data_IF_745147886252
#
_entry.id   IF_745147886252
#
_cell.length_a   1.000
_cell.length_b   1.000
_cell.length_c   1.000
_cell.angle_alpha   90.00
_cell.angle_beta   90.00
_cell.angle_gamma   90.00
#
_symmetry.space_group_name_H-M   'P 1'
#
loop_
_entity.id
_entity.type
_entity.pdbx_description
1 polymer ?
#
# COMPACT_ATOMS: atom_id res chain seq x y z
N UNK A 1 7.24 15.92 -12.47
CA UNK A 1 6.30 14.83 -12.54
C UNK A 1 5.48 14.30 -11.06
N UNK A 2 4.64 14.58 -10.46
CA UNK A 2 4.28 14.80 -9.18
C UNK A 2 3.79 13.31 -8.59
N UNK A 3 4.18 12.69 -7.35
CA UNK A 3 3.87 11.54 -6.74
C UNK A 3 2.19 11.34 -7.01
N UNK A 4 1.81 10.43 -7.32
CA UNK A 4 0.26 9.96 -7.26
C UNK A 4 0.18 9.73 -5.55
N UNK A 5 -0.61 10.42 -5.39
CA UNK A 5 -1.13 10.18 -4.00
C UNK A 5 -2.29 8.83 -3.74
N UNK A 6 -2.07 7.64 -3.20
CA UNK A 6 -2.87 6.90 -2.88
C UNK A 6 -3.82 7.02 -1.84
N UNK A 7 -3.34 7.61 -0.40
CA UNK A 7 -4.00 7.44 0.37
C UNK A 7 -3.36 9.14 0.86
N UNK A 8 -3.79 9.45 1.86
CA UNK A 8 -4.03 10.77 3.03
C UNK A 8 -4.60 10.67 3.61
N UNK A 9 -4.15 11.02 4.81
CA UNK A 9 -4.81 11.32 6.11
C UNK A 9 -4.33 12.22 7.02
N UNK A 10 -4.72 12.85 8.40
CA UNK A 10 -4.26 13.76 8.84
C UNK A 10 -2.92 13.39 9.49
N UNK A 11 -2.28 12.32 9.65
CA UNK A 11 -0.80 11.64 9.51
C UNK A 11 0.27 11.41 8.98
N UNK A 12 -0.51 11.02 7.41
CA UNK A 12 0.57 10.10 6.31
C UNK A 12 -0.07 10.00 5.17
N UNK A 13 0.57 10.45 4.33
CA UNK A 13 0.66 9.97 2.88
C UNK A 13 0.62 8.84 2.44
N UNK A 14 0.47 7.72 1.54
CA UNK A 14 1.01 7.12 0.77
C UNK A 14 1.05 7.51 -0.27
N UNK A 15 2.46 7.13 -1.15
CA UNK A 15 2.34 8.51 -2.51
C UNK A 15 3.27 6.85 -3.25
N UNK A 16 2.59 6.87 -4.77
CA UNK A 16 3.34 6.22 -5.96
C UNK A 16 4.32 7.18 -6.46
N UNK A 17 5.69 7.40 -6.65
CA UNK A 17 5.83 8.03 -7.27
C UNK A 17 6.69 7.13 -8.55
N UNK A 18 6.43 8.17 -9.77
CA UNK A 18 6.38 7.36 -11.34
C UNK A 18 8.04 7.77 -11.50
N UNK A 19 8.82 8.27 -10.66
CA UNK A 19 10.20 8.15 -11.50
C UNK A 19 10.89 7.14 -11.28
N UNK A 20 11.45 6.68 -12.62
CA UNK A 20 12.41 5.22 -12.45
C UNK A 20 11.35 4.34 -12.84
N UNK A 21 10.79 3.94 -11.69
CA UNK A 21 10.23 2.73 -11.75
C UNK A 21 8.71 2.81 -11.02
N UNK A 22 8.19 3.56 -10.33
CA UNK A 22 6.95 3.80 -9.25
C UNK A 22 7.18 2.98 -8.23
N UNK A 23 7.94 4.26 -7.09
CA UNK A 23 8.75 3.67 -6.03
C UNK A 23 7.56 4.31 -4.85
N UNK A 24 7.02 2.90 -4.06
CA UNK A 24 5.77 3.03 -3.04
C UNK A 24 6.51 3.36 -1.64
N UNK A 25 6.07 5.17 -1.62
CA UNK A 25 6.79 5.52 0.02
C UNK A 25 5.46 5.62 0.63
N UNK A 26 5.75 6.22 2.43
CA UNK A 26 5.09 6.57 2.78
C UNK A 26 5.65 7.91 3.53
N UNK A 27 5.33 8.99 3.31
CA UNK A 27 5.42 10.16 3.87
C UNK A 27 4.24 10.78 5.48
N UNK A 28 5.60 10.40 6.78
CA UNK A 28 4.70 11.47 7.97
C UNK A 28 4.10 12.25 7.96
N UNK A 29 3.62 13.33 8.75
CA UNK A 29 3.08 15.01 8.74
C UNK A 29 3.88 15.33 9.74
N UNK A 30 5.26 14.77 10.11
CA UNK A 30 6.53 15.57 10.54
C UNK A 30 7.57 15.38 9.59
N UNK A 31 7.46 15.15 8.35
CA UNK A 31 7.98 14.94 7.16
C UNK A 31 9.13 14.19 6.61
N UNK A 32 8.96 12.82 7.41
CA UNK A 32 9.46 11.36 7.55
C UNK A 32 9.26 10.84 6.26
N UNK A 33 10.03 10.60 5.31
CA UNK A 33 9.56 10.26 4.67
C UNK A 33 10.33 8.19 4.57
N UNK A 34 9.35 7.33 4.16
CA UNK A 34 9.86 6.03 4.11
C UNK A 34 9.58 5.12 3.06
N UNK A 35 10.72 5.11 2.41
CA UNK A 35 10.45 4.23 1.37
C UNK A 35 10.22 2.88 0.99
N UNK A 36 9.07 1.90 0.61
CA UNK A 36 8.72 0.23 0.87
C UNK A 36 10.05 -0.03 0.13
N UNK A 37 10.95 -1.05 0.76
CA UNK A 37 11.52 -2.09 0.36
C UNK A 37 11.18 -2.84 -0.79
N UNK A 38 11.83 -3.23 -1.93
CA UNK A 38 11.31 -4.32 -3.09
C UNK A 38 10.38 -5.01 -2.86
N UNK A 39 10.62 -5.69 -1.73
CA UNK A 39 9.59 -7.08 -1.76
C UNK A 39 8.62 -6.34 -1.18
N UNK A 40 8.23 -5.41 -0.41
CA UNK A 40 6.92 -4.94 0.25
C UNK A 40 6.42 -4.27 -0.50
N UNK A 41 7.13 -3.62 -1.69
CA UNK A 41 6.52 -2.78 -3.21
C UNK A 41 5.90 -3.96 -3.89
N UNK A 42 6.73 -5.09 -4.10
CA UNK A 42 6.09 -6.33 -5.07
C UNK A 42 4.83 -7.08 -4.67
N UNK A 43 4.88 -7.01 -3.37
CA UNK A 43 3.49 -7.17 -2.73
C UNK A 43 2.18 -6.80 -2.65
N UNK A 44 3.01 -5.56 -2.38
CA UNK A 44 1.34 -4.06 -2.42
C UNK A 44 1.10 -4.11 -4.19
N UNK A 45 2.10 -3.88 -5.19
CA UNK A 45 1.63 -3.99 -6.64
C UNK A 45 0.54 -5.44 -6.66
N UNK A 46 1.02 -6.29 -6.28
CA UNK A 46 0.43 -7.66 -6.21
C UNK A 46 -1.33 -7.81 -5.30
N UNK A 47 -1.06 -7.43 -4.42
CA UNK A 47 -2.23 -7.10 -3.33
C UNK A 47 -3.30 -6.36 -4.21
N UNK A 48 -2.73 -5.40 -5.16
CA UNK A 48 -3.61 -3.96 -5.73
C UNK A 48 -4.18 -4.37 -7.04
N UNK A 49 -3.08 -5.34 -7.90
CA UNK A 49 -3.71 -6.32 -9.24
C UNK A 49 -4.88 -7.09 -8.87
N UNK A 50 -4.70 -7.32 -7.41
CA UNK A 50 -5.80 -8.63 -7.43
C UNK A 50 -7.50 -7.90 -7.23
N UNK A 51 -6.99 -6.51 -6.48
CA UNK A 51 -8.12 -5.80 -5.86
C UNK A 51 -8.75 -5.04 -7.14
N UNK A 52 -8.31 -4.55 -7.91
CA UNK A 52 -8.77 -4.14 -9.38
C UNK A 52 -9.10 -4.90 -10.63
N UNK A 53 -8.06 -6.44 -10.49
CA UNK A 53 -8.84 -7.61 -11.13
C UNK A 53 -10.34 -7.89 -10.86
N UNK A 54 -10.85 -7.73 -9.33
CA UNK A 54 -12.51 -7.79 -8.67
C UNK A 54 -13.15 -6.84 -9.32
N UNK A 55 -12.85 -5.85 -9.69
CA UNK A 55 -13.24 -4.37 -10.14
C UNK A 55 -13.50 -3.19 -9.49
N UNK A 56 -12.65 -3.53 -8.26
CA UNK A 56 -12.88 -2.24 -7.42
C UNK A 56 -11.40 -1.03 -7.71
N UNK A 57 -11.94 0.24 -8.07
CA UNK A 57 -11.06 1.02 -8.61
C UNK A 57 -10.54 1.58 -7.90
N UNK A 58 -8.89 1.30 -8.36
CA UNK A 58 -7.80 2.16 -6.84
C UNK A 58 -7.93 3.47 -7.03
N UNK A 59 -8.51 4.04 -6.31
CA UNK A 59 -9.23 5.44 -6.46
C UNK A 59 -9.39 6.20 -4.77
N UNK A 60 -8.80 7.29 -4.25
CA UNK A 60 -9.56 7.48 -2.81
C UNK A 60 -10.44 7.76 -2.51
N UNK A 61 -11.75 7.84 -3.68
CA UNK A 61 -13.15 7.89 -3.74
C UNK A 61 -13.52 6.54 -3.30
N UNK A 62 -12.53 5.31 -3.34
CA UNK A 62 -13.23 4.20 -2.85
C UNK A 62 -13.40 4.01 -1.67
N UNK A 63 -14.00 3.45 -0.94
CA UNK A 63 -13.85 3.77 0.28
C UNK A 63 -13.03 1.88 0.96
N UNK A 64 -13.37 0.89 -0.22
CA UNK A 64 -12.42 -0.18 0.19
C UNK A 64 -10.70 -0.25 -0.17
N UNK A 65 -10.87 1.11 -1.25
CA UNK A 65 -9.23 1.13 -1.69
C UNK A 65 -9.01 2.12 0.07
N UNK A 66 -9.73 3.07 0.29
CA UNK A 66 -9.02 3.75 1.60
C UNK A 66 -8.53 2.70 2.49
N UNK A 67 -9.44 2.20 3.00
CA UNK A 67 -8.73 1.05 3.67
C UNK A 67 -7.67 -0.27 3.41
N UNK A 68 -8.01 -0.80 2.43
CA UNK A 68 -6.51 -1.35 1.86
C UNK A 68 -5.21 -0.39 1.92
N UNK A 69 -4.87 1.24 1.19
CA UNK A 69 -4.20 2.01 1.53
C UNK A 69 -3.87 2.50 3.08
N UNK A 70 -4.94 2.12 3.94
CA UNK A 70 -4.52 2.70 4.95
C UNK A 70 -3.66 1.18 5.61
N UNK A 71 -4.09 0.46 5.73
CA UNK A 71 -3.49 -0.92 6.31
C UNK A 71 -1.58 -1.02 5.80
N UNK A 72 -2.03 -0.67 4.42
CA UNK A 72 -0.21 -0.33 3.83
C UNK A 72 0.42 0.55 4.37
N UNK A 73 -0.34 1.71 4.55
CA UNK A 73 0.40 2.78 5.00
C UNK A 73 1.02 2.43 6.37
N UNK A 74 0.30 1.36 7.20
CA UNK A 74 0.86 1.64 8.19
C UNK A 74 1.25 0.52 8.89
N UNK A 75 1.30 -0.50 7.79
CA UNK A 75 2.76 -1.60 7.66
C UNK A 75 3.27 -1.39 6.95
N UNK A 76 3.99 -0.03 6.28
CA UNK A 76 5.36 0.53 6.18
C UNK A 76 5.76 1.01 7.16
N UNK A 77 4.89 1.25 8.46
CA UNK A 77 5.64 1.90 9.22
C UNK A 77 6.81 0.71 10.28
N UNK A 78 6.34 -0.69 10.13
CA UNK A 78 6.98 -1.48 10.66
C UNK A 78 8.03 -2.01 9.67
N UNK A 79 9.17 -2.28 10.85
CA UNK A 79 10.23 -2.96 10.19
C UNK A 79 10.15 -4.14 9.42
N UNK A 80 10.50 -4.79 7.73
CA UNK A 80 10.66 -5.45 7.26
C UNK A 80 10.88 -6.88 8.03
N UNK A 81 11.43 -6.68 9.15
CA UNK A 81 11.88 -8.03 10.46
C UNK A 81 11.00 -8.05 11.23
N UNK A 82 9.69 -7.27 11.57
CA UNK A 82 8.76 -7.35 12.15
C UNK A 82 7.39 -8.74 11.79
N UNK A 83 7.37 -9.29 12.75
CA UNK A 83 6.35 -10.15 12.81
C UNK A 83 5.43 -10.03 11.86
N UNK A 84 4.61 -9.14 11.60
CA UNK A 84 3.48 -8.34 10.93
C UNK A 84 3.94 -8.86 9.17
N UNK A 85 5.21 -8.27 8.87
CA UNK A 85 5.70 -8.35 7.86
C UNK A 85 5.50 -9.66 7.43
N UNK A 86 6.30 -11.09 8.19
CA UNK A 86 6.68 -11.76 7.72
C UNK A 86 5.82 -12.79 7.84
N UNK A 87 4.37 -12.29 8.70
CA UNK A 87 2.74 -12.89 8.30
C UNK A 87 2.79 -12.55 7.05
N UNK A 88 2.64 -11.77 6.31
CA UNK A 88 2.02 -10.57 5.33
C UNK A 88 3.00 -11.10 4.40
N UNK A 89 4.38 -11.74 4.35
CA UNK A 89 5.51 -12.44 3.36
C UNK A 89 4.81 -13.47 2.95
N UNK A 90 4.41 -14.75 4.15
CA UNK A 90 4.16 -15.67 4.22
C UNK A 90 1.93 -16.08 3.53
N UNK A 91 1.71 -15.04 3.90
CA UNK A 91 0.35 -15.27 3.54
C UNK A 91 0.00 -15.26 1.93
N UNK A 92 -1.11 -16.01 0.84
CA UNK A 92 -1.66 -15.50 0.11
C UNK A 92 -1.92 -14.39 -1.09
N UNK A 93 -1.33 -13.74 -1.29
CA UNK A 93 -1.68 -12.11 -1.90
C UNK A 93 -2.75 -12.50 -2.62
N UNK A 94 -3.24 -13.45 -3.02
CA UNK A 94 -4.54 -13.34 -4.07
C UNK A 94 -5.53 -13.64 -3.49
N UNK A 95 -5.69 -14.08 -1.90
CA UNK A 95 -7.14 -14.54 -0.67
C UNK A 95 -6.91 -12.87 -0.32
N UNK A 96 -5.62 -12.34 0.12
CA UNK A 96 -5.28 -11.28 0.78
C UNK A 96 -6.62 -10.20 -0.29
N UNK A 97 -5.84 -10.04 -1.48
CA UNK A 97 -6.69 -9.07 -2.51
C UNK A 97 -7.83 -8.94 -2.32
N UNK A 98 -8.27 -10.14 -2.42
CA UNK A 98 -9.62 -10.24 -2.55
C UNK A 98 -10.61 -10.03 -1.35
N UNK A 99 -10.17 -10.59 -0.53
CA UNK A 99 -10.69 -10.40 1.05
C UNK A 99 -10.89 -8.41 1.22
N UNK A 100 -9.86 -7.64 0.61
CA UNK A 100 -10.46 -6.60 0.38
C UNK A 100 -11.26 -5.56 -0.40
N UNK A 101 -11.29 -6.89 -1.44
CA UNK A 101 -12.26 -6.18 -2.56
C UNK A 101 -13.94 -6.75 -2.01
N UNK A 102 -13.98 -7.26 -0.98
CA UNK A 102 -15.31 -8.27 -0.86
C UNK A 102 -15.88 -7.26 0.59
N UNK A 103 -14.73 -7.11 1.68
CA UNK A 103 -15.01 -5.97 2.64
C UNK A 103 -15.56 -4.89 1.97
#
# INVERSE_FOLDING_TARGET
MFPRILYVNEERSLEMNWFGLGALQMRNRQGGLRRAHPIQRALFLRVIQVFESAGQPVHPSNPRCSVLMKDFAELLEQPISSLTWQTMLAADHTEVGRSYAQE
#
